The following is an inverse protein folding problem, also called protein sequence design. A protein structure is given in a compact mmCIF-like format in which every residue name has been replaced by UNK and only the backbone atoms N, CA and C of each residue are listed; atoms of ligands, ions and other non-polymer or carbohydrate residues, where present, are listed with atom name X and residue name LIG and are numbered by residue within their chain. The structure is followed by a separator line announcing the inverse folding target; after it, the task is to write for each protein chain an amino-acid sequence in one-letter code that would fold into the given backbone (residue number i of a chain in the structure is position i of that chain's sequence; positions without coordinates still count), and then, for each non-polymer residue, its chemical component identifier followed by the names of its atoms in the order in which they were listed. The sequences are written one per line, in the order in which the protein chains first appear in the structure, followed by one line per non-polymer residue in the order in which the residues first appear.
data_IF_939285988515
#
_entry.id   IF_939285988515
#
_cell.length_a   1.000
_cell.length_b   1.000
_cell.length_c   1.000
_cell.angle_alpha   90.00
_cell.angle_beta   90.00
_cell.angle_gamma   90.00
#
_symmetry.space_group_name_H-M   'P 1'
#
loop_
_entity.id
_entity.type
_entity.pdbx_description
1 polymer ?
#
# COMPACT_ATOMS: atom_id res chain seq x y z
N UNK A 1 -35.96 -40.47 17.37
CA UNK A 1 -36.00 -38.67 16.76
C UNK A 1 -34.68 -38.07 16.87
N UNK A 2 -34.29 -37.88 16.02
CA UNK A 2 -32.70 -37.37 15.64
C UNK A 2 -33.23 -35.79 14.94
N UNK A 3 -32.86 -35.08 16.08
CA UNK A 3 -32.90 -33.86 15.85
C UNK A 3 -32.23 -33.21 14.75
N UNK A 4 -32.30 -32.80 13.70
CA UNK A 4 -31.19 -31.88 12.64
C UNK A 4 -30.92 -30.96 12.87
N UNK A 5 -29.54 -30.38 13.94
CA UNK A 5 -29.56 -29.12 14.04
C UNK A 5 -29.21 -28.63 12.45
N UNK A 6 -29.94 -27.15 12.26
CA UNK A 6 -29.97 -26.50 10.85
C UNK A 6 -28.41 -26.43 11.31
N UNK A 7 -27.79 -26.56 10.38
CA UNK A 7 -26.33 -25.66 9.96
C UNK A 7 -26.80 -24.63 9.62
N UNK A 8 -26.63 -23.43 10.34
CA UNK A 8 -26.47 -22.38 10.10
C UNK A 8 -25.30 -22.05 8.96
N UNK A 9 -25.26 -22.34 7.33
CA UNK A 9 -24.63 -21.42 6.75
C UNK A 9 -24.29 -20.09 6.66
N UNK A 10 -23.28 -19.85 7.56
CA UNK A 10 -22.63 -18.09 7.31
C UNK A 10 -22.67 -17.90 6.23
N UNK A 11 -22.53 -16.78 5.92
CA UNK A 11 -21.66 -16.13 4.86
C UNK A 11 -20.56 -15.75 4.84
N UNK A 12 -19.45 -16.58 3.95
CA UNK A 12 -18.09 -16.02 4.23
C UNK A 12 -17.62 -14.93 3.50
N UNK A 13 -17.19 -14.21 4.02
CA UNK A 13 -16.44 -12.87 3.36
C UNK A 13 -14.91 -13.05 3.16
N UNK A 14 -14.37 -13.48 2.46
CA UNK A 14 -12.93 -13.58 2.38
C UNK A 14 -11.96 -12.98 0.93
N UNK A 15 -10.76 -12.28 1.49
CA UNK A 15 -10.35 -11.87 -0.18
C UNK A 15 -9.47 -13.19 -0.77
N UNK A 16 -9.97 -12.80 -2.26
CA UNK A 16 -8.99 -13.28 -3.20
C UNK A 16 -7.48 -13.10 -3.21
N UNK A 17 -7.60 -11.91 -2.91
CA UNK A 17 -5.44 -11.38 -3.01
C UNK A 17 -6.01 -9.80 -2.93
N UNK A 18 -4.43 -9.45 -2.72
CA UNK A 18 -4.45 -8.15 -2.42
C UNK A 18 -2.93 -8.39 -3.40
N UNK A 19 -3.42 -7.20 -4.20
CA UNK A 19 -2.31 -6.64 -4.91
C UNK A 19 -1.61 -5.32 -4.62
N UNK A 20 -0.21 -5.58 -4.18
CA UNK A 20 -0.21 -4.28 -3.66
C UNK A 20 1.73 -4.00 -4.34
N UNK A 21 1.87 -2.68 -4.03
CA UNK A 21 3.57 -2.55 -4.05
C UNK A 21 4.10 -2.89 -3.02
N UNK A 22 5.08 -3.60 -2.87
CA UNK A 22 6.18 -4.26 -2.05
C UNK A 22 6.70 -2.43 -1.50
N UNK A 23 7.37 -1.99 -2.08
CA UNK A 23 8.19 -0.62 -2.08
C UNK A 23 7.49 0.50 -2.94
N UNK A 24 7.57 1.60 -2.47
CA UNK A 24 7.16 2.78 -2.94
C UNK A 24 8.08 4.31 -2.75
N UNK A 25 7.93 4.92 -3.12
CA UNK A 25 8.89 6.42 -2.58
C UNK A 25 7.78 7.22 -1.92
N UNK A 26 8.46 7.24 -1.36
CA UNK A 26 7.52 8.82 0.04
C UNK A 26 7.00 9.97 -0.91
N UNK A 27 6.05 10.23 -0.46
CA UNK A 27 5.17 11.40 -0.91
C UNK A 27 4.36 11.47 -2.30
N UNK A 28 4.49 9.80 -2.26
CA UNK A 28 3.60 9.46 -3.74
C UNK A 28 2.80 8.77 -3.78
N UNK A 29 1.83 8.57 -4.63
CA UNK A 29 0.40 7.58 -5.19
C UNK A 29 0.94 6.28 -5.24
N UNK A 30 0.07 5.25 -4.31
CA UNK A 30 0.26 4.11 -4.87
C UNK A 30 -0.97 3.38 -5.10
N UNK A 31 -1.21 2.26 -5.54
CA UNK A 31 -2.83 2.07 -5.60
C UNK A 31 -2.62 0.95 -5.67
N UNK A 32 -3.35 -0.16 -4.96
CA UNK A 32 -3.71 -1.32 -4.25
C UNK A 32 -4.54 -2.00 -5.06
N UNK A 33 -5.01 -3.43 -5.07
CA UNK A 33 -6.39 -3.83 -5.27
C UNK A 33 -6.96 -4.78 -4.70
N UNK A 34 -7.71 -4.86 -3.44
CA UNK A 34 -8.47 -5.99 -3.03
C UNK A 34 -9.22 -6.66 -4.06
N UNK A 35 -9.14 -7.86 -3.79
CA UNK A 35 -9.89 -9.00 -4.49
C UNK A 35 -11.43 -9.50 -3.69
N UNK A 36 -12.17 -9.39 -3.24
CA UNK A 36 -13.05 -9.67 -2.89
C UNK A 36 -14.06 -10.45 -3.48
N UNK A 37 -13.80 -11.82 -2.47
CA UNK A 37 -14.81 -12.92 -2.37
C UNK A 37 -16.54 -13.04 -1.42
N UNK A 38 -17.55 -12.94 -1.81
CA UNK A 38 -19.05 -13.27 -1.17
C UNK A 38 -19.36 -14.08 -1.08
N UNK A 39 -19.37 -15.10 -0.45
CA UNK A 39 -20.26 -16.91 -0.35
C UNK A 39 -21.18 -16.43 0.13
N UNK A 40 -22.98 -16.46 -0.72
CA UNK A 40 -23.89 -15.92 -0.16
C UNK A 40 -24.06 -17.20 1.09
N UNK A 41 -25.28 -16.68 2.27
CA UNK A 41 -25.05 -17.80 3.13
C UNK A 41 -26.14 -17.56 4.08
N UNK A 42 -26.65 -16.60 4.16
CA UNK A 42 -27.88 -15.84 4.72
C UNK A 42 -28.69 -15.02 4.19
N UNK A 43 -30.02 -14.58 4.52
CA UNK A 43 -30.96 -14.23 3.93
C UNK A 43 -31.17 -12.63 4.49
N UNK A 44 -30.30 -11.55 3.50
CA UNK A 44 -30.03 -10.24 3.87
C UNK A 44 -29.41 -9.36 3.02
N UNK A 45 -29.26 -8.24 3.48
CA UNK A 45 -28.77 -6.95 2.34
C UNK A 45 -28.30 -5.98 3.34
N UNK A 46 -27.13 -5.57 2.36
CA UNK A 46 -26.56 -4.89 3.23
C UNK A 46 -25.08 -3.71 2.12
N UNK A 47 -24.42 -2.44 2.58
CA UNK A 47 -23.59 -2.23 2.33
C UNK A 47 -22.21 -2.26 2.37
N UNK A 48 -21.29 -2.46 1.17
CA UNK A 48 -20.08 -3.00 1.76
C UNK A 48 -19.41 -1.92 2.68
N UNK A 49 -19.01 -2.34 3.66
CA UNK A 49 -17.96 -1.21 4.42
C UNK A 49 -16.17 -1.71 4.81
N UNK A 50 -15.30 -1.10 4.20
CA UNK A 50 -14.54 -1.45 3.54
C UNK A 50 -13.35 -0.22 4.67
N UNK A 51 -12.22 -1.14 5.18
CA UNK A 51 -11.69 -0.31 6.08
C UNK A 51 -9.88 -0.94 5.61
N UNK A 52 -9.19 0.33 5.82
CA UNK A 52 -7.18 0.15 5.34
C UNK A 52 -6.71 0.60 6.73
N UNK A 53 -6.00 -0.32 6.98
CA UNK A 53 -4.99 0.02 8.52
C UNK A 53 -4.07 0.26 8.07
N UNK A 54 -3.50 1.74 7.75
CA UNK A 54 -2.29 2.59 7.52
C UNK A 54 -1.78 3.40 8.44
N UNK A 55 -0.47 3.96 8.51
CA UNK A 55 0.62 5.30 9.42
C UNK A 55 -0.81 6.48 9.50
N UNK A 56 -0.81 6.95 10.69
CA UNK A 56 -1.66 7.99 10.45
C UNK A 56 -0.80 9.07 9.91
N UNK A 57 0.34 9.14 9.78
CA UNK A 57 1.13 9.75 9.24
C UNK A 57 0.52 10.12 7.79
N UNK A 58 -0.09 9.05 6.60
CA UNK A 58 -0.35 9.28 5.64
C UNK A 58 -1.58 9.75 5.32
N UNK A 59 -2.40 10.15 6.89
CA UNK A 59 -3.72 10.67 6.78
C UNK A 59 -4.51 10.41 5.23
N UNK A 60 -5.04 9.25 5.95
CA UNK A 60 -5.88 8.40 4.62
C UNK A 60 -7.08 9.05 4.36
N UNK A 61 -7.59 9.80 5.06
CA UNK A 61 -9.23 10.69 5.44
C UNK A 61 -8.72 11.67 4.36
N UNK A 62 -7.64 12.07 3.97
CA UNK A 62 -7.45 13.38 2.89
C UNK A 62 -6.89 12.71 1.88
N UNK A 63 -5.78 11.60 1.93
CA UNK A 63 -5.38 11.50 1.21
C UNK A 63 -5.53 9.91 -0.07
N UNK A 64 -6.96 8.97 0.38
CA UNK A 64 -7.09 8.16 0.05
C UNK A 64 -8.19 8.22 -1.13
N UNK A 65 -8.48 7.40 -2.01
CA UNK A 65 -10.03 7.77 -2.36
C UNK A 65 -10.12 5.65 -2.70
N UNK A 66 -11.27 5.31 -2.67
CA UNK A 66 -11.57 3.86 -2.64
C UNK A 66 -12.53 3.30 -4.25
N UNK A 67 -12.95 2.99 -5.03
CA UNK A 67 -13.60 2.34 -5.91
C UNK A 67 -13.82 1.05 -6.03
N UNK A 68 -14.77 0.52 -6.25
CA UNK A 68 -15.32 -0.55 -5.89
C UNK A 68 -16.11 -1.35 -7.54
N UNK A 69 -15.97 -2.20 -8.32
CA UNK A 69 -15.95 -2.98 -9.34
C UNK A 69 -16.31 -4.16 -8.89
N UNK A 70 -17.96 -4.76 -9.25
CA UNK A 70 -18.33 -6.05 -9.58
C UNK A 70 -17.84 -6.66 -10.75
N UNK A 71 -17.55 -8.07 -10.38
CA UNK A 71 -17.02 -8.76 -11.30
C UNK A 71 -17.68 -9.51 -12.25
N UNK A 72 -19.04 -10.02 -11.38
CA UNK A 72 -19.85 -11.14 -11.56
C UNK A 72 -20.67 -10.56 -11.74
N UNK A 73 -21.49 -10.01 -12.48
CA UNK A 73 -23.02 -9.61 -12.73
C UNK A 73 -23.64 -10.49 -13.27
N UNK A 74 -24.62 -11.48 -12.45
CA UNK A 74 -25.70 -11.71 -12.83
C UNK A 74 -27.22 -11.21 -12.47
N UNK A 75 -27.87 -10.89 -13.59
CA UNK A 75 -29.22 -10.32 -13.06
C UNK A 75 -30.43 -11.20 -12.78
N UNK A 76 -29.97 -12.88 -12.79
CA UNK A 76 -30.82 -13.85 -12.47
C UNK A 76 -30.51 -13.75 -11.24
N UNK A 77 -29.67 -13.85 -10.38
CA UNK A 77 -29.50 -13.51 -8.80
C UNK A 77 -29.81 -11.90 -8.55
N UNK A 78 -29.97 -11.01 -9.04
CA UNK A 78 -30.40 -9.24 -8.76
C UNK A 78 -29.57 -9.20 -8.29
N UNK A 79 -27.93 -9.21 -8.28
CA UNK A 79 -26.98 -8.44 -7.77
C UNK A 79 -26.60 -7.46 -8.93
N UNK A 80 -26.50 -5.80 -8.09
CA UNK A 80 -26.14 -4.95 -8.57
C UNK A 80 -25.16 -4.88 -9.78
N UNK A 81 -25.22 -4.72 -10.83
CA UNK A 81 -23.91 -4.18 -11.72
C UNK A 81 -22.69 -2.59 -10.83
N UNK A 82 -21.59 -2.91 -10.46
CA UNK A 82 -21.08 -1.89 -10.01
C UNK A 82 -19.87 -1.50 -10.87
N UNK A 83 -19.88 -0.82 -11.48
CA UNK A 83 -18.57 -0.01 -12.17
C UNK A 83 -18.01 1.37 -11.42
N UNK A 84 -16.52 1.19 -10.76
CA UNK A 84 -16.10 2.22 -10.28
C UNK A 84 -16.72 3.06 -9.48
N UNK A 85 -17.69 2.66 -8.82
CA UNK A 85 -18.52 3.42 -7.02
C UNK A 85 -17.49 3.75 -6.77
N UNK A 86 -17.30 5.45 -6.56
CA UNK A 86 -16.40 5.50 -5.45
C UNK A 86 -17.20 5.47 -3.77
N UNK A 87 -16.35 4.80 -3.05
CA UNK A 87 -16.86 4.72 -1.56
C UNK A 87 -17.08 5.88 -1.01
N UNK A 88 -17.77 6.28 -0.07
CA UNK A 88 -17.76 7.32 1.06
C UNK A 88 -17.13 6.74 2.10
N UNK A 89 -16.30 8.03 2.46
CA UNK A 89 -15.45 8.06 4.03
C UNK A 89 -16.64 8.30 4.92
N UNK A 90 -16.65 7.40 5.96
CA UNK A 90 -17.64 7.15 6.98
C UNK A 90 -17.23 8.05 8.35
N UNK A 91 -18.46 9.00 8.57
CA UNK A 91 -18.08 9.95 9.68
C UNK A 91 -17.42 9.31 10.86
N UNK A 92 -16.52 9.59 11.34
CA UNK A 92 -16.10 8.96 12.68
C UNK A 92 -16.79 8.69 13.73
N UNK A 93 -18.17 9.18 14.15
CA UNK A 93 -18.72 9.15 14.88
C UNK A 93 -19.99 7.82 14.73
N UNK A 94 -20.05 7.24 13.65
CA UNK A 94 -20.69 6.58 12.91
C UNK A 94 -20.84 5.15 13.85
N UNK A 95 -22.12 4.37 13.93
CA UNK A 95 -21.77 3.09 14.90
C UNK A 95 -21.65 1.77 14.21
N UNK A 96 -20.59 1.14 14.26
CA UNK A 96 -21.52 -0.40 14.32
C UNK A 96 -22.17 -1.20 14.91
N UNK A 97 -23.46 -1.36 13.99
CA UNK A 97 -24.91 -1.86 15.02
C UNK A 97 -24.33 -3.02 15.94
N UNK A 98 -23.44 -3.69 15.37
CA UNK A 98 -23.26 -4.71 16.02
C UNK A 98 -22.80 -4.80 17.55
N UNK A 99 -21.99 -3.75 18.08
CA UNK A 99 -21.08 -3.39 19.33
C UNK A 99 -21.06 -2.20 19.70
N UNK A 100 -21.73 -1.28 18.93
CA UNK A 100 -22.05 0.27 19.14
C UNK A 100 -20.50 0.88 19.23
N UNK A 101 -19.36 0.41 18.76
CA UNK A 101 -18.37 0.96 18.63
C UNK A 101 -18.32 2.51 17.46
N UNK A 102 -17.34 3.25 17.45
CA UNK A 102 -17.31 3.28 15.85
C UNK A 102 -16.58 2.38 15.02
N UNK A 103 -16.96 2.51 13.94
CA UNK A 103 -16.12 1.34 12.83
C UNK A 103 -14.80 1.63 13.17
N UNK A 104 -14.24 2.15 13.04
CA UNK A 104 -12.72 2.33 13.46
C UNK A 104 -12.27 1.56 14.59
N UNK A 105 -13.09 1.44 15.80
CA UNK A 105 -13.10 1.56 17.17
C UNK A 105 -13.21 -0.26 16.94
N UNK A 106 -14.39 -0.65 16.06
CA UNK A 106 -15.05 -2.04 15.87
C UNK A 106 -14.10 -2.48 15.67
N UNK A 107 -13.15 -2.11 14.40
CA UNK A 107 -12.06 -2.85 13.39
C UNK A 107 -11.12 -3.58 14.00
N UNK A 108 -10.93 -2.06 14.84
CA UNK A 108 -9.33 -2.27 16.04
C UNK A 108 -9.82 -3.56 16.79
N UNK A 109 -10.58 -3.31 17.28
CA UNK A 109 -11.27 -4.24 19.03
C UNK A 109 -10.96 -5.62 18.05
N UNK A 110 -12.07 -5.97 17.05
CA UNK A 110 -12.49 -6.78 16.51
C UNK A 110 -10.80 -8.13 15.99
N UNK A 111 -10.45 -7.12 15.14
CA UNK A 111 -9.35 -7.71 14.94
C UNK A 111 -8.04 -7.42 15.34
N UNK A 112 -8.24 -6.50 16.44
CA UNK A 112 -6.45 -7.05 17.52
C UNK A 112 -5.65 -6.20 17.14
N UNK A 113 -5.41 -5.33 16.12
CA UNK A 113 -4.58 -4.44 15.49
C UNK A 113 -5.05 -3.21 14.90
N UNK A 114 -4.03 -2.25 14.71
CA UNK A 114 -4.41 -0.46 14.80
C UNK A 114 -4.98 -0.57 16.13
N UNK A 115 -5.21 1.24 15.62
CA UNK A 115 -6.41 1.83 16.75
C UNK A 115 -6.16 3.05 16.87
N UNK A 116 -7.49 3.85 17.14
CA UNK A 116 -7.63 5.09 17.41
C UNK A 116 -7.00 6.04 18.20
N UNK A 117 -5.85 5.02 19.30
CA UNK A 117 -5.26 5.86 20.51
C UNK A 117 -4.39 6.31 20.03
N UNK A 118 -4.10 7.93 20.75
CA UNK A 118 -3.21 8.44 19.99
C UNK A 118 -1.45 7.93 19.91
N UNK A 119 -1.48 7.06 21.37
CA UNK A 119 0.10 6.34 21.02
C UNK A 119 0.02 5.43 19.98
N UNK A 120 -0.63 5.10 19.21
CA UNK A 120 -0.32 4.52 18.17
C UNK A 120 -0.57 4.46 16.62
N UNK A 121 0.87 4.29 16.13
CA UNK A 121 1.25 4.88 14.94
C UNK A 121 0.12 4.67 13.97
N UNK A 122 -1.00 3.67 13.92
CA UNK A 122 -1.55 3.25 12.39
C UNK A 122 -2.86 3.39 13.07
N UNK A 123 -3.79 3.57 11.92
CA UNK A 123 -5.19 3.69 12.44
C UNK A 123 -5.89 3.08 11.04
N UNK A 124 -7.35 2.78 11.59
CA UNK A 124 -8.49 2.39 10.83
C UNK A 124 -9.25 3.17 10.42
N UNK A 125 -9.02 3.54 9.00
CA UNK A 125 -10.13 4.36 7.98
C UNK A 125 -11.25 3.59 7.11
N UNK A 126 -12.20 4.34 6.89
CA UNK A 126 -13.37 3.19 7.18
C UNK A 126 -14.00 4.15 6.15
N UNK A 127 -14.58 3.32 5.11
CA UNK A 127 -15.36 3.67 3.40
C UNK A 127 -16.46 2.70 4.02
N UNK A 128 -17.69 2.95 3.03
CA UNK A 128 -19.12 2.79 2.49
C UNK A 128 -19.32 3.17 0.83
N UNK A 129 -20.33 1.64 0.69
CA UNK A 129 -20.68 1.73 -0.76
C UNK A 129 -21.65 2.57 -0.82
N UNK A 130 -22.54 2.95 -1.48
CA UNK A 130 -23.65 3.22 -2.34
C UNK A 130 -24.59 2.35 -2.20
N UNK A 131 -23.80 0.97 -3.27
CA UNK A 131 -24.75 0.28 -3.03
C UNK A 131 -25.10 -0.83 -2.30
N UNK A 132 -26.71 -1.30 -2.37
CA UNK A 132 -26.73 -2.16 -1.26
C UNK A 132 -26.48 -3.40 -2.16
N UNK A 133 -26.12 -4.59 -1.52
CA UNK A 133 -26.09 -5.96 -1.90
C UNK A 133 -26.76 -6.76 -0.99
N UNK A 134 -27.08 -7.78 -2.34
CA UNK A 134 -28.30 -8.93 -1.56
C UNK A 134 -27.68 -10.38 -1.13
N UNK A 135 -27.60 -11.00 -0.21
CA UNK A 135 -26.65 -11.99 0.02
C UNK A 135 -27.41 -13.47 0.03
N UNK A 136 -28.70 -13.41 0.12
CA UNK A 136 -29.68 -14.64 0.16
C UNK A 136 -28.90 -15.95 -0.47
N UNK A 137 -28.94 -17.13 -0.02
CA UNK A 137 -28.06 -18.01 -0.64
C UNK A 137 -29.37 -18.66 -1.65
N UNK A 138 -30.24 -18.37 -2.02
CA UNK A 138 -31.29 -19.18 -2.67
C UNK A 138 -31.96 -17.94 -3.39
N UNK A 139 -32.96 -17.62 -4.43
CA UNK A 139 -33.59 -17.13 -5.06
C UNK A 139 -34.53 -17.71 -5.71
N UNK A 140 -35.43 -17.24 -6.07
CA UNK A 140 -36.68 -17.37 -6.62
C UNK A 140 -36.47 -17.43 -8.06
N UNK A 141 -36.31 -17.92 -9.63
CA UNK A 141 -36.58 -17.81 -10.52
C UNK A 141 -37.72 -18.39 -11.00
N UNK A 142 -38.74 -18.26 -11.68
CA UNK A 142 -39.78 -18.85 -12.71
C UNK A 142 -40.83 -20.09 -11.66
N UNK A 143 -40.49 -19.77 -9.83
CA UNK A 143 -41.22 -20.49 -9.53
C UNK A 143 -40.34 -21.35 -8.97
N UNK A 144 -39.09 -21.34 -9.06
CA UNK A 144 -38.06 -22.37 -8.13
C UNK A 144 -37.04 -21.83 -7.96
N UNK A 145 -36.92 -22.21 -6.46
CA UNK A 145 -35.35 -21.91 -6.03
C UNK A 145 -34.42 -21.98 -6.55
N UNK A 146 -33.50 -21.65 -6.70
CA UNK A 146 -32.27 -21.26 -7.26
C UNK A 146 -30.72 -21.07 -6.22
N UNK A 147 -30.08 -21.97 -5.90
CA UNK A 147 -28.66 -21.40 -5.67
C UNK A 147 -27.72 -20.39 -5.73
N UNK A 148 -27.50 -19.22 -5.37
CA UNK A 148 -26.51 -18.43 -5.57
C UNK A 148 -24.71 -18.53 -5.64
N UNK A 149 -24.34 -18.01 -6.25
CA UNK A 149 -23.49 -18.03 -6.68
C UNK A 149 -22.33 -17.38 -6.24
N UNK A 150 -21.04 -17.73 -5.94
CA UNK A 150 -20.08 -16.67 -5.06
C UNK A 150 -19.84 -15.50 -6.19
N UNK A 151 -19.91 -14.27 -5.34
CA UNK A 151 -19.99 -12.81 -6.00
C UNK A 151 -18.30 -12.51 -5.71
N UNK A 152 -17.75 -11.67 -6.31
CA UNK A 152 -16.57 -11.11 -6.37
C UNK A 152 -16.45 -9.53 -6.91
N UNK A 153 -15.65 -8.97 -6.16
CA UNK A 153 -15.57 -7.40 -6.59
C UNK A 153 -14.05 -6.61 -6.26
N UNK A 154 -13.96 -5.71 -6.98
CA UNK A 154 -12.62 -5.20 -6.82
C UNK A 154 -12.82 -4.09 -5.80
N UNK A 155 -11.89 -3.82 -5.12
CA UNK A 155 -11.75 -2.93 -4.40
C UNK A 155 -10.37 -1.76 -4.77
N UNK A 156 -10.52 -1.32 -5.85
CA UNK A 156 -8.78 -0.39 -6.26
C UNK A 156 -8.72 0.83 -4.93
N UNK A 157 -7.75 1.13 -4.44
CA UNK A 157 -7.60 1.98 -3.67
C UNK A 157 -6.24 2.91 -3.94
N UNK A 158 -6.26 3.90 -4.39
CA UNK A 158 -5.75 5.10 -4.46
C UNK A 158 -5.30 5.72 -3.15
N UNK A 159 -3.90 5.78 -2.87
CA UNK A 159 -3.48 6.43 -1.43
C UNK A 159 -2.35 7.19 -1.49
N UNK A 160 -2.14 8.21 -0.75
CA UNK A 160 -0.89 9.11 -1.20
C UNK A 160 -0.07 8.37 0.45
N UNK A 161 1.15 8.08 -0.18
CA UNK A 161 2.37 7.62 0.99
C UNK A 161 2.68 8.75 1.65
N UNK A 162 3.17 8.86 3.36
CA UNK A 162 3.77 10.37 3.94
C UNK A 162 5.00 10.23 3.81
N UNK A 163 5.72 11.83 4.17
CA UNK A 163 7.07 12.02 3.79
C UNK A 163 8.14 11.40 4.35
N UNK A 164 8.12 10.64 5.53
CA UNK A 164 9.03 9.78 6.18
C UNK A 164 8.87 8.64 5.52
N UNK A 165 10.21 7.91 5.32
CA UNK A 165 10.39 6.31 4.92
C UNK A 165 10.38 6.02 6.27
N UNK A 166 9.19 4.48 5.59
CA UNK A 166 9.37 3.61 6.85
C UNK A 166 9.08 2.01 6.16
N UNK A 167 9.11 1.08 7.16
CA UNK A 167 8.63 -0.08 7.02
C UNK A 167 7.35 -0.20 7.71
N UNK A 168 6.29 -0.74 6.76
CA UNK A 168 5.07 -0.90 8.01
C UNK A 168 4.14 -2.15 7.55
N UNK A 169 2.88 -3.01 7.87
CA UNK A 169 2.03 -3.67 7.12
C UNK A 169 0.71 -2.88 7.45
N UNK A 170 0.25 -2.73 5.40
CA UNK A 170 -0.85 -1.91 5.57
C UNK A 170 -1.87 -3.38 6.14
N UNK A 171 -2.91 -3.28 6.49
CA UNK A 171 -4.20 -4.18 6.58
C UNK A 171 -5.61 -3.57 5.82
N UNK A 172 -5.99 -4.36 5.66
CA UNK A 172 -7.62 -4.35 4.56
C UNK A 172 -8.49 -5.49 5.39
N UNK A 173 -9.85 -4.47 5.58
CA UNK A 173 -10.65 -5.81 5.99
C UNK A 173 -12.32 -4.82 5.29
N UNK A 174 -13.15 -5.70 5.64
CA UNK A 174 -14.23 -5.56 4.79
C UNK A 174 -15.29 -6.53 5.45
N UNK A 175 -16.89 -6.13 6.12
CA UNK A 175 -17.88 -6.59 6.01
C UNK A 175 -19.07 -6.07 5.43
N UNK A 176 -20.08 -6.10 5.81
CA UNK A 176 -21.39 -5.36 5.76
C UNK A 176 -22.02 -4.19 6.58
N UNK A 177 -22.76 -3.57 6.63
CA UNK A 177 -23.14 -2.26 7.41
C UNK A 177 -24.12 -2.69 8.25
N UNK A 178 -24.84 -3.83 7.72
CA UNK A 178 -26.10 -4.29 8.61
C UNK A 178 -25.42 -5.79 9.44
N UNK A 179 -24.69 -6.36 8.92
CA UNK A 179 -24.26 -7.57 10.24
C UNK A 179 -22.96 -7.06 10.87
N UNK A 180 -21.99 -5.45 10.47
CA UNK A 180 -21.51 -5.16 11.84
C UNK A 180 -20.00 -6.06 11.73
N UNK A 181 -19.12 -5.78 12.58
CA UNK A 181 -18.26 -6.63 13.07
C UNK A 181 -18.07 -7.49 14.56
N UNK A 182 -18.21 -8.92 14.34
CA UNK A 182 -17.97 -9.75 15.28
C UNK A 182 -17.07 -10.97 15.22
N UNK A 183 -15.89 -11.30 15.93
CA UNK A 183 -15.09 -12.37 15.68
C UNK A 183 -15.65 -13.48 15.71
N UNK A 184 -16.64 -14.12 16.51
CA UNK A 184 -17.14 -15.61 16.62
C UNK A 184 -17.81 -15.24 15.50
N UNK A 185 -18.55 -14.56 15.03
CA UNK A 185 -19.77 -15.06 13.73
C UNK A 185 -19.09 -14.91 12.04
N UNK A 186 -17.63 -14.57 12.14
CA UNK A 186 -17.04 -14.92 11.32
C UNK A 186 -17.57 -14.07 9.65
N UNK A 187 -18.16 -12.76 10.04
CA UNK A 187 -18.98 -12.24 9.18
C UNK A 187 -18.03 -10.63 8.83
N UNK A 188 -16.63 -10.85 8.26
CA UNK A 188 -15.35 -10.11 8.13
C UNK A 188 -14.27 -10.90 7.43
N UNK A 189 -13.66 -10.17 6.63
CA UNK A 189 -12.59 -10.53 5.96
C UNK A 189 -11.25 -9.70 6.40
N UNK A 190 -10.44 -10.34 6.48
CA UNK A 190 -9.03 -9.46 6.51
C UNK A 190 -7.43 -10.25 6.06
N UNK A 191 -6.91 -9.22 5.71
CA UNK A 191 -5.73 -9.33 4.90
C UNK A 191 -4.58 -8.40 5.00
N UNK A 192 -3.26 -8.96 5.88
CA UNK A 192 -2.24 -7.58 6.03
C UNK A 192 -0.78 -8.22 4.81
N UNK A 193 -0.40 -6.75 4.47
CA UNK A 193 0.35 -7.01 3.14
C UNK A 193 1.93 -6.08 3.39
N UNK A 194 3.57 -6.29 3.70
CA UNK A 194 4.22 -5.44 4.05
C UNK A 194 4.13 -4.15 2.80
N UNK A 195 4.72 -3.41 3.77
CA UNK A 195 5.45 -2.13 2.43
C UNK A 195 6.44 -1.22 2.99
N UNK A 196 7.18 -0.92 2.20
CA UNK A 196 8.31 0.07 2.85
C UNK A 196 8.49 1.30 2.07
N UNK A 197 8.49 2.19 2.10
CA UNK A 197 9.08 3.69 1.95
C UNK A 197 10.30 4.29 2.01
N UNK A 198 10.40 4.48 0.99
CA UNK A 198 12.08 4.89 0.51
C UNK A 198 12.39 6.50 0.48
N UNK A 199 12.78 7.14 0.58
CA UNK A 199 12.93 8.67 -0.26
C UNK A 199 14.20 8.70 -1.22
N UNK A 200 13.75 8.98 -2.51
CA UNK A 200 14.38 9.05 -3.74
C UNK A 200 15.34 10.52 -3.87
N UNK A 201 16.60 10.27 -3.29
CA UNK A 201 17.28 11.47 -2.81
C UNK A 201 17.93 11.66 -4.53
N UNK A 202 18.50 10.67 -5.13
CA UNK A 202 19.39 10.81 -6.20
C UNK A 202 19.02 9.76 -7.65
N UNK A 203 19.09 9.96 -8.58
CA UNK A 203 18.60 9.22 -10.06
C UNK A 203 19.80 8.79 -10.44
N UNK A 204 20.16 8.11 -11.05
CA UNK A 204 21.29 7.55 -12.01
C UNK A 204 20.56 7.86 -13.56
N UNK A 205 21.32 7.92 -15.03
CA UNK A 205 21.34 8.14 -16.15
C UNK A 205 21.85 7.84 -17.17
N UNK A 206 21.75 6.72 -17.69
CA UNK A 206 20.55 5.91 -17.87
C UNK A 206 19.97 4.99 -16.67
N UNK A 207 18.87 4.99 -16.34
CA UNK A 207 18.62 4.51 -15.12
C UNK A 207 19.21 2.47 -15.26
N UNK A 208 19.09 2.49 -16.38
CA UNK A 208 19.49 0.90 -16.79
C UNK A 208 21.52 0.87 -17.33
N UNK A 209 22.11 0.78 -16.12
CA UNK A 209 23.67 0.60 -16.86
C UNK A 209 24.42 -0.26 -16.17
N UNK A 210 25.88 -0.39 -16.72
CA UNK A 210 26.55 -1.41 -16.49
C UNK A 210 27.97 -0.72 -15.82
N UNK A 211 28.60 -1.31 -14.79
CA UNK A 211 29.60 -0.24 -14.08
C UNK A 211 30.72 -0.01 -15.07
N UNK A 212 30.71 -0.53 -16.06
CA UNK A 212 31.98 -0.33 -17.52
C UNK A 212 30.85 0.90 -17.81
N UNK A 213 29.87 1.16 -17.48
CA UNK A 213 28.94 2.09 -18.46
C UNK A 213 29.70 3.70 -17.55
N UNK A 214 29.60 4.72 -18.55
CA UNK A 214 29.71 6.43 -17.93
C UNK A 214 28.10 6.31 -18.07
N UNK A 215 27.85 6.99 -16.30
CA UNK A 215 26.23 7.30 -16.32
C UNK A 215 26.57 9.02 -15.62
N UNK A 216 25.37 9.49 -15.70
CA UNK A 216 25.13 10.57 -14.39
C UNK A 216 24.18 10.63 -13.17
N UNK A 217 24.67 11.03 -11.84
CA UNK A 217 24.04 11.09 -10.67
C UNK A 217 23.19 12.52 -10.73
N UNK A 218 21.99 12.49 -9.97
CA UNK A 218 21.70 14.05 -10.35
C UNK A 218 20.90 13.67 -8.69
N UNK A 219 20.95 14.77 -8.11
CA UNK A 219 20.99 14.32 -6.72
C UNK A 219 20.20 15.54 -6.47
N UNK A 220 18.98 15.14 -5.46
CA UNK A 220 18.00 16.13 -4.87
C UNK A 220 17.80 16.77 -3.64
N UNK A 221 19.06 18.12 -3.20
CA UNK A 221 18.93 17.87 -1.49
C UNK A 221 17.87 18.80 -0.87
N UNK A 222 16.71 18.93 -1.44
CA UNK A 222 16.02 20.12 -0.96
C UNK A 222 15.42 19.14 0.34
N UNK A 223 15.12 17.59 0.54
CA UNK A 223 14.64 17.11 1.62
C UNK A 223 15.60 16.38 2.77
N UNK A 224 16.76 17.07 2.47
CA UNK A 224 17.81 16.21 3.53
C UNK A 224 18.98 17.46 4.16
N UNK A 225 19.84 16.56 4.72
CA UNK A 225 20.60 17.34 5.69
C UNK A 225 21.24 18.24 4.92
N UNK A 226 21.32 17.89 3.52
CA UNK A 226 22.67 18.64 2.79
C UNK A 226 21.57 20.44 1.82
N UNK A 227 20.11 20.57 2.32
CA UNK A 227 19.38 20.95 1.65
C UNK A 227 19.44 22.70 1.94
N UNK A 228 20.62 23.43 2.64
CA UNK A 228 21.47 24.59 2.45
C UNK A 228 22.60 24.55 2.22
N UNK A 229 22.84 23.54 1.81
CA UNK A 229 24.79 23.08 1.06
C UNK A 229 24.73 23.98 -0.46
N UNK A 230 25.46 24.86 -0.11
CA UNK A 230 25.98 25.93 -1.61
C UNK A 230 26.43 24.56 -2.50
N UNK A 231 27.51 23.37 -2.07
CA UNK A 231 28.50 22.53 -2.68
C UNK A 231 28.34 21.48 -2.27
N UNK A 232 28.03 20.43 -3.34
CA UNK A 232 27.79 19.07 -2.60
C UNK A 232 29.02 18.04 -3.84
N UNK A 233 29.64 16.86 -2.66
CA UNK A 233 30.41 15.98 -3.62
C UNK A 233 29.68 14.75 -3.42
N UNK A 234 29.95 14.24 -4.40
CA UNK A 234 29.60 12.43 -4.59
C UNK A 234 30.85 11.88 -4.21
N UNK A 235 30.73 11.31 -3.12
CA UNK A 235 31.61 10.22 -2.59
C UNK A 235 30.84 8.39 -2.48
N UNK A 236 31.76 7.48 -2.16
CA UNK A 236 31.05 6.13 -2.66
C UNK A 236 32.29 5.11 -2.08
N UNK A 237 31.80 4.30 -2.50
CA UNK A 237 32.93 2.63 -2.06
C UNK A 237 32.41 2.00 -3.52
N UNK A 238 33.64 1.60 -4.23
CA UNK A 238 33.64 0.46 -5.07
C UNK A 238 33.89 -0.90 -4.78
N UNK A 239 33.11 -1.90 -4.34
CA UNK A 239 33.72 -3.23 -4.39
C UNK A 239 34.32 -3.91 -6.08
N UNK A 240 35.05 -4.54 -5.53
CA UNK A 240 35.65 -5.26 -6.74
C UNK A 240 37.01 -6.15 -6.16
N UNK A 241 37.06 -6.95 -7.71
CA UNK A 241 38.15 -8.42 -8.01
C UNK A 241 37.96 -9.16 -6.25
N UNK A 242 36.87 -9.46 -6.46
CA UNK A 242 36.57 -10.61 -4.77
C UNK A 242 36.49 -9.75 -3.50
N UNK A 243 36.12 -8.72 -3.48
CA UNK A 243 36.00 -8.10 -2.31
C UNK A 243 37.01 -7.10 -1.85
N UNK A 244 37.66 -6.45 -3.00
CA UNK A 244 38.39 -5.44 -2.53
C UNK A 244 37.41 -4.11 -2.58
N UNK A 245 38.24 -3.00 -1.99
CA UNK A 245 37.48 -1.71 -1.70
C UNK A 245 38.08 -0.83 -2.15
N UNK A 246 37.67 0.32 -2.88
CA UNK A 246 38.46 1.33 -3.32
C UNK A 246 36.93 2.43 -2.95
N UNK A 247 37.34 3.86 -2.51
CA UNK A 247 36.66 4.61 -1.57
C UNK A 247 37.30 5.85 -2.14
N UNK A 248 36.05 7.09 -2.40
CA UNK A 248 36.03 8.13 -2.45
C UNK A 248 35.61 8.61 -1.34
N UNK A 249 36.15 9.34 -0.37
CA UNK A 249 35.36 9.51 0.94
C UNK A 249 35.47 11.14 1.27
N UNK A 250 36.61 11.84 0.50
CA UNK A 250 36.86 13.16 1.16
C UNK A 250 35.99 14.26 -0.07
N UNK A 251 35.73 15.35 0.55
CA UNK A 251 35.70 16.40 -0.62
C UNK A 251 36.71 16.74 -1.02
N UNK A 252 37.25 17.00 -2.28
CA UNK A 252 38.05 17.16 -3.46
C UNK A 252 37.44 17.72 -4.74
N UNK A 253 37.94 18.56 -5.61
CA UNK A 253 37.99 19.13 -6.90
C UNK A 253 37.01 17.93 -8.12
N UNK A 254 37.98 16.46 -8.07
CA UNK A 254 37.55 16.12 -8.80
C UNK A 254 35.99 15.16 -8.34
N UNK A 255 35.15 15.10 -7.13
CA UNK A 255 34.05 14.15 -7.17
C UNK A 255 33.19 15.50 -6.79
N UNK A 256 33.40 16.92 -7.05
CA UNK A 256 32.78 17.94 -6.80
C UNK A 256 31.43 17.78 -7.63
N UNK A 257 29.90 17.76 -7.25
CA UNK A 257 28.87 18.17 -8.10
C UNK A 257 28.84 19.36 -8.82
N UNK A 258 27.70 19.36 -10.09
CA UNK A 258 27.67 20.73 -10.52
C UNK A 258 26.09 21.20 -9.99
N UNK A 259 25.88 22.31 -9.50
CA UNK A 259 24.48 22.47 -9.09
C UNK A 259 23.62 23.41 -10.88
N UNK A 260 22.86 22.27 -11.16
CA UNK A 260 22.34 22.48 -12.60
C UNK A 260 20.49 22.86 -11.92
N UNK A 261 19.98 24.02 -12.43
CA UNK A 261 18.64 23.92 -11.82
C UNK A 261 18.10 23.56 -10.45
N UNK A 262 19.08 23.90 -9.18
CA UNK A 262 18.54 23.56 -8.02
C UNK A 262 18.70 21.64 -7.81
N UNK A 263 19.42 21.20 -8.62
CA UNK A 263 19.78 19.79 -8.62
C UNK A 263 21.68 19.57 -8.59
N UNK A 264 21.86 18.90 -7.45
CA UNK A 264 23.68 18.36 -7.81
C UNK A 264 23.60 17.58 -8.97
N UNK A 265 24.23 17.44 -9.78
CA UNK A 265 24.90 16.75 -10.96
C UNK A 265 26.44 16.41 -11.35
N UNK A 266 26.27 15.05 -11.37
CA UNK A 266 27.71 14.36 -12.27
C UNK A 266 27.86 13.17 -12.92
N UNK A 267 28.48 13.89 -13.73
CA UNK A 267 28.77 12.18 -14.55
C UNK A 267 30.08 11.51 -14.11
N UNK A 268 30.22 10.05 -14.32
CA UNK A 268 30.64 9.61 -13.88
C UNK A 268 31.33 8.28 -15.00
N UNK A 269 32.78 8.00 -15.37
CA UNK A 269 33.15 6.53 -15.38
C UNK A 269 33.55 5.97 -14.13
N UNK A 270 32.82 5.13 -13.42
CA UNK A 270 33.28 4.33 -12.01
C UNK A 270 34.78 4.17 -11.86
N UNK A 271 35.54 3.38 -13.08
CA UNK A 271 36.67 3.18 -12.60
C UNK A 271 37.52 4.24 -12.90
N UNK A 272 37.44 5.34 -13.75
CA UNK A 272 38.81 6.45 -13.15
C UNK A 272 37.61 6.87 -12.12
N UNK A 273 36.64 7.21 -11.37
CA UNK A 273 36.07 7.78 -10.40
C UNK A 273 36.73 7.21 -8.66
N UNK A 274 37.17 6.03 -9.26
CA UNK A 274 37.65 5.08 -8.00
C UNK A 274 38.94 4.93 -8.08
N UNK A 275 39.87 5.48 -8.99
CA UNK A 275 40.84 5.28 -9.42
C UNK A 275 41.36 3.45 -9.52
N UNK A 276 40.31 2.99 -10.20
CA UNK A 276 40.57 1.57 -10.10
C UNK A 276 41.23 1.02 -11.75
N UNK A 277 42.23 -0.03 -11.89
CA UNK A 277 42.48 -0.47 -13.12
C UNK A 277 41.46 -0.52 -14.21
N UNK A 278 42.21 -0.72 -15.24
CA UNK A 278 41.03 -0.98 -16.46
C UNK A 278 40.57 -2.36 -16.96
N UNK A 279 40.89 -3.37 -16.03
CA UNK A 279 40.49 -4.33 -16.65
C UNK A 279 40.00 -5.17 -14.91
N UNK A 280 39.78 -4.04 -13.78
CA UNK A 280 39.00 -4.42 -12.51
C UNK A 280 37.87 -4.64 -12.84
N UNK A 281 37.21 -5.63 -11.90
CA UNK A 281 35.87 -5.92 -12.33
C UNK A 281 35.23 -5.61 -10.91
N UNK A 282 34.27 -4.23 -11.14
CA UNK A 282 33.09 -4.23 -10.31
C UNK A 282 32.41 -4.55 -10.01
N UNK A 283 31.47 -5.28 -8.45
CA UNK A 283 31.09 -6.29 -8.31
C UNK A 283 29.75 -5.13 -7.64
N UNK A 284 30.02 -4.24 -6.78
CA UNK A 284 29.19 -3.50 -6.30
C UNK A 284 29.41 -1.83 -6.12
N UNK A 285 28.71 -0.72 -6.13
CA UNK A 285 28.78 0.38 -6.27
C UNK A 285 27.90 1.53 -4.88
N UNK A 286 28.42 1.66 -4.17
CA UNK A 286 27.61 2.45 -2.94
C UNK A 286 28.36 3.90 -3.30
N UNK A 287 27.08 5.17 -3.11
CA UNK A 287 27.38 6.16 -3.39
C UNK A 287 26.82 6.79 -1.73
N UNK A 288 27.28 8.24 -1.66
CA UNK A 288 26.97 9.32 -0.50
C UNK A 288 27.13 10.73 -1.03
N UNK A 289 26.56 11.41 -0.47
CA UNK A 289 26.56 12.60 -0.91
C UNK A 289 27.25 14.09 0.46
N UNK A 290 28.06 14.47 0.60
CA UNK A 290 28.53 15.18 1.77
C UNK A 290 28.33 17.09 1.04
N UNK A 291 28.65 17.58 1.98
CA UNK A 291 28.76 19.26 1.96
C UNK A 291 30.90 19.31 1.99
N UNK A 292 31.26 20.17 1.98
CA UNK A 292 32.73 20.89 2.23
C UNK A 292 33.13 20.26 3.40
N UNK A 293 32.08 20.23 4.31
CA UNK A 293 32.82 20.20 5.96
C UNK A 293 32.68 18.82 6.63
N UNK A 294 32.56 17.56 5.56
CA UNK A 294 32.11 16.11 5.23
C UNK A 294 30.92 15.85 5.92
#
# INVERSE_FOLDING_TARGET
CIAALPLLVVACLEFDGIIQPGRALTDSEIEVTAQLRVSPGEDGSGKVVFAVLAPKAWNLRDNATLYLTTKDYNAIQNQPEVVNEQLTLMPAEEKDPKNGLSWADSFMSVIGRGGNDPQTAMEWVVWRSSTTFIFDDKIEVDGQEVETADVHADVRIRMKTGAVPLTCELGYSYCYDTFGLKRDEQRFAEAFKPIETYNQVFTATPSVFRYGDVFGITFSHGGTALKDAGEVYLCGTAIHDGGQKAEVSAAVPRNRMELISSRFEKSLYPKDFFGLPSDAVIEELYFYFINADG
#
